data_IF_539909967523
#
_entry.id   IF_539909967523
#
_cell.length_a   1.000
_cell.length_b   1.000
_cell.length_c   1.000
_cell.angle_alpha   90.00
_cell.angle_beta   90.00
_cell.angle_gamma   90.00
#
_symmetry.space_group_name_H-M   'P 1'
#
loop_
_entity.id
_entity.type
_entity.pdbx_description
1 polymer ?
#
# COMPACT_ATOMS: atom_id res chain seq x y z
N UNK A 1 16.86 -10.02 -7.40
CA UNK A 1 15.41 -10.08 -6.60
C UNK A 1 15.36 -8.35 -6.31
N UNK A 2 14.54 -7.62 -6.16
CA UNK A 2 13.94 -6.35 -6.18
C UNK A 2 14.14 -5.85 -4.57
N UNK A 3 15.61 -5.14 -4.41
CA UNK A 3 15.55 -4.65 -2.98
C UNK A 3 14.75 -3.69 -2.65
N UNK A 4 13.99 -3.43 -3.34
CA UNK A 4 12.70 -2.06 -3.01
C UNK A 4 11.52 -3.00 -2.73
N UNK A 5 11.24 -4.20 -3.14
CA UNK A 5 10.14 -4.75 -2.16
C UNK A 5 10.39 -5.08 -0.84
N UNK A 6 11.67 -5.29 -0.48
CA UNK A 6 11.73 -5.93 0.66
C UNK A 6 11.61 -4.44 2.07
N UNK A 7 12.32 -3.19 1.17
CA UNK A 7 12.46 -2.76 1.43
C UNK A 7 10.68 -1.68 2.02
N UNK A 8 9.70 -1.53 1.28
CA UNK A 8 8.73 -1.34 1.33
C UNK A 8 7.90 -2.43 2.41
N UNK A 9 8.11 -3.57 2.44
CA UNK A 9 7.56 -4.60 3.69
C UNK A 9 8.27 -4.21 4.88
N UNK A 10 9.79 -3.85 4.80
CA UNK A 10 10.54 -3.84 5.90
C UNK A 10 9.63 -2.31 6.61
N UNK A 11 9.09 -0.94 5.54
CA UNK A 11 8.95 0.00 6.32
C UNK A 11 7.34 -0.18 7.05
N UNK A 12 6.63 -0.81 6.13
CA UNK A 12 4.93 -0.90 6.22
C UNK A 12 5.06 -2.25 7.78
N UNK A 13 5.81 -2.68 7.80
CA UNK A 13 5.72 -3.69 8.94
C UNK A 13 6.44 -2.98 9.92
N UNK A 14 7.43 -2.14 10.28
CA UNK A 14 8.64 -2.17 10.70
C UNK A 14 7.47 -1.47 12.13
N UNK A 15 6.59 -0.93 12.15
CA UNK A 15 5.59 0.22 13.50
C UNK A 15 4.72 -1.65 14.08
N UNK A 16 4.72 -2.34 13.61
CA UNK A 16 3.24 -3.57 13.70
C UNK A 16 3.94 -4.95 13.74
N UNK A 17 3.70 -5.88 14.81
CA UNK A 17 4.38 -7.22 14.69
C UNK A 17 3.82 -7.98 13.95
N UNK A 18 2.58 -8.00 13.20
CA UNK A 18 1.62 -8.68 12.32
C UNK A 18 2.72 -8.20 11.13
N UNK A 19 3.93 -9.11 10.43
CA UNK A 19 4.23 -9.08 8.92
C UNK A 19 3.46 -9.08 8.04
N UNK A 20 2.92 -8.21 6.73
CA UNK A 20 1.90 -8.76 5.93
C UNK A 20 3.45 -8.88 4.55
N UNK A 21 2.93 -10.17 4.62
CA UNK A 21 3.65 -10.50 2.96
C UNK A 21 3.32 -9.79 1.62
N UNK A 22 4.42 -9.44 0.94
CA UNK A 22 3.65 -9.03 -0.32
C UNK A 22 2.55 -9.27 -0.99
N UNK A 23 2.49 -10.39 -1.32
CA UNK A 23 0.77 -11.06 -1.40
C UNK A 23 -0.12 -10.32 -0.25
N UNK A 24 -0.10 -10.65 0.46
CA UNK A 24 -1.38 -10.03 1.34
C UNK A 24 -1.28 -8.36 1.70
N UNK A 25 -0.06 -7.54 1.41
CA UNK A 25 -0.28 -6.21 0.92
C UNK A 25 -0.71 -5.71 -0.48
N UNK A 26 -0.39 -6.76 -1.61
CA UNK A 26 -1.19 -6.24 -2.61
C UNK A 26 -2.49 -7.16 -2.90
N UNK A 27 -3.08 -7.80 -2.25
CA UNK A 27 -4.50 -8.25 -2.16
C UNK A 27 -5.49 -7.17 -1.23
N UNK A 28 -4.63 -6.67 0.00
CA UNK A 28 -5.19 -5.39 0.37
C UNK A 28 -5.62 -4.08 -0.50
N UNK A 29 -4.70 -3.63 -1.15
CA UNK A 29 -4.33 -2.73 -2.21
C UNK A 29 -5.47 -2.93 -3.34
N UNK A 30 -5.78 -4.40 -3.53
CA UNK A 30 -6.87 -4.71 -4.97
C UNK A 30 -8.24 -4.76 -4.23
N UNK A 31 -8.17 -4.68 -2.65
CA UNK A 31 -9.58 -5.07 -1.88
C UNK A 31 -9.84 -3.72 -1.02
N UNK A 32 -10.77 -2.74 -1.01
CA UNK A 32 -11.11 -1.77 0.06
C UNK A 32 -11.10 -2.44 1.49
N UNK A 33 -11.92 -3.55 1.20
CA UNK A 33 -12.60 -4.14 2.79
C UNK A 33 -11.21 -4.86 3.25
N UNK A 34 -10.50 -5.62 2.85
CA UNK A 34 -8.93 -6.16 3.00
C UNK A 34 -8.62 -5.22 3.57
N UNK A 35 -8.38 -4.18 3.25
CA UNK A 35 -7.68 -2.93 3.52
C UNK A 35 -7.96 -2.38 4.66
N UNK A 36 -9.40 -2.48 4.73
CA UNK A 36 -9.84 -1.56 6.68
C UNK A 36 -9.21 -2.75 7.66
N UNK A 37 -9.14 -4.07 7.53
CA UNK A 37 -8.71 -4.65 8.22
C UNK A 37 -7.38 -4.76 9.05
N UNK A 38 -6.48 -4.24 7.80
CA UNK A 38 -4.80 -3.35 7.81
C UNK A 38 -4.66 -2.15 7.81
N UNK A 39 -5.54 -1.34 8.08
CA UNK A 39 -5.28 0.55 7.89
C UNK A 39 -4.23 0.40 7.87
N UNK A 40 -3.35 0.34 9.38
CA UNK A 40 -2.09 1.02 9.87
C UNK A 40 -1.22 0.32 8.46
N UNK A 41 -0.92 -0.60 8.52
CA UNK A 41 -0.12 -1.25 7.10
C UNK A 41 -0.30 -0.19 5.91
N UNK A 42 -1.81 -0.16 5.31
CA UNK A 42 -2.15 0.40 4.11
C UNK A 42 -1.91 1.75 4.48
N UNK A 43 -1.98 2.41 5.67
CA UNK A 43 -1.82 4.12 5.91
C UNK A 43 -0.27 4.55 5.71
N UNK A 44 0.74 3.51 6.12
CA UNK A 44 1.88 3.49 6.31
C UNK A 44 2.63 3.01 4.54
N UNK A 45 2.40 2.43 3.74
CA UNK A 45 2.40 2.19 2.49
C UNK A 45 1.97 3.11 1.65
N UNK A 46 0.54 3.59 1.73
CA UNK A 46 0.29 5.11 0.84
C UNK A 46 1.25 6.46 1.48
N UNK A 47 1.08 6.17 3.00
CA UNK A 47 1.93 7.95 3.33
C UNK A 47 3.79 7.61 3.59
N UNK A 48 3.91 6.71 3.97
CA UNK A 48 5.44 6.50 4.04
C UNK A 48 6.08 5.99 3.29
N UNK A 49 5.33 4.92 2.30
CA UNK A 49 6.23 4.42 0.37
C UNK A 49 6.65 5.72 -0.12
N UNK A 50 7.91 5.97 -0.90
CA UNK A 50 7.40 6.99 -2.11
C UNK A 50 6.89 5.95 -3.10
N UNK A 51 5.81 7.22 -4.18
CA UNK A 51 5.00 7.03 -4.92
C UNK A 51 5.21 6.06 -6.10
N UNK A 52 6.75 6.32 -6.37
CA UNK A 52 7.64 5.26 -7.59
C UNK A 52 7.90 4.03 -7.31
N UNK A 53 7.69 3.94 -5.74
CA UNK A 53 8.57 2.27 -4.96
C UNK A 53 6.61 1.88 -4.82
N UNK A 54 5.52 2.86 -4.46
CA UNK A 54 3.99 2.33 -4.53
C UNK A 54 3.96 1.68 -6.42
N UNK A 55 4.37 2.53 -7.30
CA UNK A 55 3.76 2.05 -8.44
C UNK A 55 4.79 1.08 -8.88
N UNK A 56 5.78 0.55 -8.59
CA UNK A 56 6.66 -0.22 -8.92
C UNK A 56 6.10 -1.55 -8.15
N UNK A 57 5.67 -1.41 -6.76
CA UNK A 57 5.04 -2.61 -6.41
C UNK A 57 3.62 -3.12 -6.80
N UNK A 58 3.03 -2.13 -7.61
CA UNK A 58 1.41 -2.38 -8.29
C UNK A 58 1.84 -3.02 -9.53
N UNK A 59 2.64 -2.40 -10.21
CA UNK A 59 3.75 -3.18 -11.41
C UNK A 59 3.75 -4.83 -11.24
N UNK A 60 4.88 -4.89 -10.08
CA UNK A 60 5.12 -6.51 -9.77
C UNK A 60 4.00 -6.85 -9.56
N UNK A 61 2.88 -6.68 -8.94
CA UNK A 61 1.74 -7.56 -8.80
C UNK A 61 0.66 -7.46 -9.32
N UNK A 62 0.50 -7.19 -10.93
CA UNK A 62 0.14 -6.63 -11.70
C UNK A 62 -0.97 -5.93 -11.51
N UNK A 63 -1.20 -4.65 -10.39
CA UNK A 63 -2.71 -4.28 -9.52
C UNK A 63 -2.42 -2.70 -10.90
N UNK A 64 -3.32 -2.64 -11.58
CA UNK A 64 -3.34 -0.94 -12.50
C UNK A 64 -2.75 0.04 -11.19
N UNK A 65 -2.02 0.84 -11.68
CA UNK A 65 -1.55 2.39 -11.32
C UNK A 65 -3.13 2.89 -11.16
N UNK A 66 -3.79 3.01 -12.14
CA UNK A 66 -5.05 4.12 -11.90
C UNK A 66 -5.94 3.37 -10.84
N UNK A 67 -6.17 1.89 -10.80
CA UNK A 67 -6.70 1.71 -9.63
C UNK A 67 -6.15 2.01 -8.38
N UNK A 68 -5.13 1.74 -8.28
CA UNK A 68 -4.32 1.95 -7.39
C UNK A 68 -4.04 3.31 -6.36
N UNK A 69 -4.18 4.27 -7.37
CA UNK A 69 -4.74 5.69 -6.88
C UNK A 69 -6.30 5.57 -6.60
N UNK A 70 -7.02 5.22 -7.65
CA UNK A 70 -8.70 5.14 -7.00
C UNK A 70 -8.83 4.25 -5.87
N UNK A 71 -8.44 3.38 -5.36
CA UNK A 71 -7.82 2.76 -4.65
C UNK A 71 -7.23 3.72 -2.90
N UNK A 72 -6.03 4.29 -3.35
CA UNK A 72 -5.91 5.57 -2.05
C UNK A 72 -6.65 6.92 -2.09
N UNK A 73 -7.39 7.13 -3.35
CA UNK A 73 -8.26 8.30 -3.21
C UNK A 73 -9.64 7.55 -1.69
N UNK A 74 -10.43 6.71 -2.40
CA UNK A 74 -11.17 5.71 -1.50
C UNK A 74 -10.58 5.54 -0.03
N UNK A 75 -9.53 4.89 0.01
CA UNK A 75 -8.71 5.18 1.43
C UNK A 75 -8.42 6.50 2.36
N UNK A 76 -7.80 7.40 1.58
CA UNK A 76 -7.69 8.58 1.76
C UNK A 76 -9.44 9.08 2.15
N UNK A 77 -10.23 8.93 1.88
CA UNK A 77 -11.50 9.31 1.92
C UNK A 77 -12.26 8.67 3.65
N UNK A 78 -11.71 7.62 3.30
CA UNK A 78 -12.28 6.36 4.81
C UNK A 78 -11.45 7.02 5.78
N UNK A 79 -10.08 6.95 5.65
CA UNK A 79 -9.18 6.76 6.96
C UNK A 79 -9.43 8.64 7.48
N UNK A 80 -9.78 9.45 6.50
CA UNK A 80 -9.41 11.00 6.94
C UNK A 80 -7.73 11.57 6.36
N UNK A 81 -6.70 10.52 6.18
CA UNK A 81 -5.84 11.24 5.96
C UNK A 81 -5.51 11.63 4.47
N UNK A 82 -3.96 12.30 4.22
CA UNK A 82 -3.89 12.66 2.63
C UNK A 82 -2.80 11.84 2.26
N UNK A 83 -2.87 10.99 0.80
CA UNK A 83 -1.39 10.56 0.65
C UNK A 83 -1.78 11.18 -0.80
N UNK A 84 -0.36 11.19 -1.22
CA UNK A 84 0.20 11.72 -2.68
C UNK A 84 -0.22 11.01 -3.66
N UNK A 85 -0.61 10.06 -3.47
CA UNK A 85 -0.70 8.63 -4.52
C UNK A 85 -2.44 8.88 -4.80
N UNK A 86 -3.47 9.54 -4.03
CA UNK A 86 -4.66 9.97 -4.00
C UNK A 86 -4.77 11.65 -4.46
N UNK A 87 -3.99 11.99 -4.06
CA UNK A 87 -3.58 13.56 -4.95
C UNK A 87 -3.53 14.07 -6.52
#
# INVERSE_FOLDING_TARGET
MSNHLASVLTTVNAPYSVQLDDAALANCLADLDLAKQHPGHISAFLGEVPPSLQVEFAVVHHIPVPDLKTFAAAFSAWSGESYPLAA
#
